data_IF_271919555514
#
_entry.id   IF_271919555514
#
_cell.length_a   1.000
_cell.length_b   1.000
_cell.length_c   1.000
_cell.angle_alpha   90.00
_cell.angle_beta   90.00
_cell.angle_gamma   90.00
#
_symmetry.space_group_name_H-M   'P 1'
#
loop_
_entity.id
_entity.type
_entity.pdbx_description
1 polymer ?
#
# COMPACT_ATOMS: atom_id res chain seq x y z
N UNK A 1 6.77 -0.23 -5.22
CA UNK A 1 5.40 -0.45 -5.32
C UNK A 1 4.88 -1.73 -5.51
N UNK A 2 3.62 -1.97 -4.66
CA UNK A 2 2.77 -3.68 -4.53
C UNK A 2 1.27 -3.31 -5.00
N UNK A 3 1.13 -3.56 -6.16
CA UNK A 3 -0.52 -3.76 -6.34
C UNK A 3 -1.21 -4.61 -4.98
N UNK A 4 -2.27 -4.32 -4.53
CA UNK A 4 -3.42 -5.05 -3.51
C UNK A 4 -4.49 -5.14 -3.56
N UNK A 5 -5.20 -4.75 -4.61
CA UNK A 5 -6.44 -5.01 -5.28
C UNK A 5 -6.88 -6.36 -4.95
N UNK A 6 -6.49 -7.24 -4.72
CA UNK A 6 -7.39 -8.56 -5.03
C UNK A 6 -7.51 -8.79 -6.36
N UNK A 7 -8.40 -10.11 -6.74
CA UNK A 7 -9.06 -10.22 -8.34
C UNK A 7 -8.02 -10.44 -9.02
N UNK A 8 -7.67 -9.17 -10.06
CA UNK A 8 -7.05 -8.70 -10.60
C UNK A 8 -5.10 -8.52 -10.32
N UNK A 9 -5.04 -8.67 -9.06
CA UNK A 9 -3.68 -8.12 -8.71
C UNK A 9 -3.12 -9.28 -7.43
N UNK A 10 -2.08 -9.24 -6.60
CA UNK A 10 -2.07 -10.26 -5.57
C UNK A 10 -3.50 -10.49 -4.45
N UNK A 11 -3.67 -11.06 -3.85
CA UNK A 11 -4.33 -11.38 -2.27
C UNK A 11 -3.44 -10.65 -1.92
N UNK A 12 -4.47 -9.94 -0.27
CA UNK A 12 -3.61 -9.73 0.81
C UNK A 12 -2.53 -10.57 1.68
N UNK A 13 -2.55 -11.80 1.51
CA UNK A 13 -1.78 -12.57 2.19
C UNK A 13 -0.33 -12.55 1.44
N UNK A 14 -0.18 -12.85 0.24
CA UNK A 14 0.45 -13.11 -0.96
C UNK A 14 1.15 -11.72 -0.91
N UNK A 15 0.63 -10.80 -0.59
CA UNK A 15 1.08 -9.27 -0.85
C UNK A 15 2.08 -8.87 0.45
N UNK A 16 1.47 -9.91 1.72
CA UNK A 16 2.26 -9.74 2.96
C UNK A 16 3.82 -10.88 3.07
N UNK A 17 3.69 -11.27 2.35
CA UNK A 17 4.93 -12.46 2.20
C UNK A 17 5.58 -11.88 1.22
N UNK A 18 5.37 -11.03 0.02
CA UNK A 18 6.05 -10.65 -0.78
C UNK A 18 7.23 -9.19 -0.16
N UNK A 19 6.50 -8.77 0.57
CA UNK A 19 6.68 -7.42 1.48
C UNK A 19 7.98 -8.28 2.40
N UNK A 20 7.63 -9.72 3.24
CA UNK A 20 8.67 -10.31 3.85
C UNK A 20 10.47 -10.81 2.96
N UNK A 21 9.78 -10.71 1.74
CA UNK A 21 10.95 -11.33 0.70
C UNK A 21 11.82 -10.33 0.30
N UNK A 22 11.04 -9.20 0.26
CA UNK A 22 11.53 -8.41 -0.50
C UNK A 22 12.36 -7.26 0.47
N UNK A 23 11.61 -7.24 1.63
CA UNK A 23 11.79 -6.58 2.66
C UNK A 23 12.29 -5.21 2.63
N UNK A 24 11.57 -4.16 1.77
CA UNK A 24 11.59 -3.10 1.13
C UNK A 24 11.80 -1.39 2.38
N UNK A 25 12.90 -1.07 2.09
CA UNK A 25 12.76 0.26 3.34
C UNK A 25 11.17 1.34 3.29
N UNK A 26 10.58 0.85 2.02
CA UNK A 26 9.42 1.76 1.72
C UNK A 26 8.54 1.27 0.64
N UNK A 27 7.43 0.76 0.98
CA UNK A 27 6.13 0.39 0.29
C UNK A 27 5.21 1.46 0.08
N UNK A 28 4.74 1.14 -1.37
CA UNK A 28 3.75 2.03 -1.37
C UNK A 28 3.01 0.92 -2.00
N UNK A 29 1.39 0.75 -1.57
CA UNK A 29 0.26 -0.33 -1.64
C UNK A 29 -0.13 0.96 -3.32
N UNK A 30 -0.82 0.36 -4.41
CA UNK A 30 -1.39 0.55 -5.52
C UNK A 30 -2.91 -0.32 -5.54
N UNK A 31 -3.48 0.21 -6.84
CA UNK A 31 -4.44 -0.51 -7.79
C UNK A 31 -5.55 -1.36 -6.63
N UNK A 32 -5.97 -0.49 -5.66
CA UNK A 32 -7.03 -0.39 -4.89
C UNK A 32 -7.99 0.21 -4.66
N UNK A 33 -8.86 0.23 -4.53
CA UNK A 33 -10.19 0.93 -4.68
C UNK A 33 -10.48 2.46 -4.03
N UNK A 34 -9.88 3.46 -4.37
CA UNK A 34 -10.30 5.16 -3.77
C UNK A 34 -11.02 5.28 -2.82
N UNK A 35 -10.96 5.35 -1.76
CA UNK A 35 -12.10 5.93 -0.71
C UNK A 35 -12.85 6.93 -1.97
N UNK A 36 -13.08 7.59 -2.19
CA UNK A 36 -13.88 8.91 -3.06
C UNK A 36 -14.06 8.16 -4.39
N UNK A 37 -13.69 7.03 -4.96
CA UNK A 37 -14.37 6.15 -6.04
C UNK A 37 -15.98 6.20 -5.98
N UNK A 38 -16.22 6.72 -7.07
CA UNK A 38 -17.58 6.76 -7.67
C UNK A 38 -18.58 5.49 -7.56
N UNK A 39 -19.79 5.60 -7.31
CA UNK A 39 -20.61 4.40 -7.03
C UNK A 39 -21.09 3.87 -8.51
N UNK A 40 -21.18 2.30 -8.72
CA UNK A 40 -21.57 2.00 -10.18
C UNK A 40 -19.79 1.52 -11.00
N UNK A 41 -19.17 1.96 -10.29
CA UNK A 41 -17.51 1.31 -11.49
C UNK A 41 -17.29 0.17 -10.68
N UNK A 42 -16.09 -0.31 -11.32
CA UNK A 42 -15.34 -1.53 -11.17
C UNK A 42 -14.77 -1.52 -9.43
N UNK A 43 -14.98 -2.24 -8.91
CA UNK A 43 -14.28 -2.22 -7.30
C UNK A 43 -13.14 -3.20 -7.02
N UNK A 44 -12.18 -3.71 -6.51
CA UNK A 44 -11.13 -4.10 -6.03
C UNK A 44 -11.13 -3.89 -4.40
N UNK A 45 -10.38 -4.90 -3.62
CA UNK A 45 -10.16 -4.62 -2.68
C UNK A 45 -9.70 -3.11 -1.99
N UNK A 46 -10.25 -2.96 -0.56
CA UNK A 46 -9.65 -1.19 0.05
C UNK A 46 -8.49 -1.83 0.38
N UNK A 47 -7.59 -0.55 0.45
CA UNK A 47 -6.27 -0.38 1.02
C UNK A 47 -6.14 -0.92 2.92
N UNK A 48 -7.45 -0.58 3.55
CA UNK A 48 -7.52 -0.27 4.68
C UNK A 48 -7.90 -2.14 5.15
N UNK A 49 -8.09 -3.47 4.29
CA UNK A 49 -7.96 -4.64 4.40
C UNK A 49 -6.84 -5.27 4.48
N UNK A 50 -6.24 -4.52 3.36
CA UNK A 50 -4.56 -4.52 3.14
C UNK A 50 -3.61 -4.77 4.62
N UNK A 51 -3.84 -3.49 4.90
CA UNK A 51 -3.32 -3.00 6.10
C UNK A 51 -3.56 -3.88 7.50
N UNK A 52 -5.17 -4.10 7.55
CA UNK A 52 -5.39 -5.05 8.51
C UNK A 52 -4.78 -6.78 8.28
N UNK A 53 -4.93 -6.88 6.84
CA UNK A 53 -4.29 -8.04 6.91
C UNK A 53 -2.22 -8.35 7.24
N UNK A 54 -1.92 -7.31 6.60
CA UNK A 54 -0.46 -7.19 7.47
C UNK A 54 0.36 -7.15 8.75
N UNK A 55 -1.56 -5.92 9.46
CA UNK A 55 -0.84 -6.59 11.03
C UNK A 55 -0.12 -5.17 11.38
N UNK A 56 0.69 -5.48 12.55
CA UNK A 56 1.00 -4.61 13.51
C UNK A 56 2.59 -5.04 13.00
N UNK A 57 3.13 -5.14 12.10
CA UNK A 57 4.15 -5.94 11.60
C UNK A 57 5.30 -4.73 10.77
N UNK A 58 4.51 -3.60 10.09
CA UNK A 58 4.89 -2.71 9.69
C UNK A 58 4.55 -1.28 9.89
N UNK A 59 5.84 -0.32 9.71
CA UNK A 59 4.77 1.29 10.28
C UNK A 59 3.77 1.06 9.11
N UNK A 60 3.09 2.04 9.39
CA UNK A 60 1.86 2.55 8.14
C UNK A 60 1.76 4.37 8.23
N UNK A 61 2.51 4.83 7.38
CA UNK A 61 1.91 6.48 7.40
C UNK A 61 1.08 6.88 6.15
N UNK A 62 0.46 7.70 6.04
CA UNK A 62 -0.43 8.09 5.29
C UNK A 62 0.53 9.57 4.66
N UNK A 63 0.48 9.60 3.38
CA UNK A 63 1.09 10.79 2.56
C UNK A 63 0.38 11.43 1.84
N UNK A 64 0.24 12.85 1.56
CA UNK A 64 -0.08 13.47 0.13
C UNK A 64 -0.16 12.81 -1.08
N UNK A 65 -0.28 13.46 -2.08
CA UNK A 65 -0.22 13.01 -3.56
C UNK A 65 1.07 13.02 -3.82
N UNK A 66 2.39 13.73 -3.56
CA UNK A 66 3.61 13.32 -3.79
C UNK A 66 4.19 12.90 -2.85
N UNK A 67 5.27 12.49 -3.10
CA UNK A 67 6.31 11.65 -1.84
C UNK A 67 7.71 11.94 -2.54
N UNK A 68 8.78 12.61 -2.11
CA UNK A 68 10.61 12.74 -2.33
C UNK A 68 11.13 11.64 -1.54
N UNK A 69 11.99 10.93 -2.24
CA UNK A 69 12.36 9.71 -1.39
C UNK A 69 14.21 10.28 -1.84
N UNK A 70 14.66 10.61 -0.69
CA UNK A 70 16.46 10.82 -0.51
C UNK A 70 17.40 9.29 -0.17
N UNK A 71 18.39 9.01 -1.03
CA UNK A 71 18.96 8.15 -0.57
C UNK A 71 19.67 8.88 1.01
N UNK A 72 19.69 7.65 1.60
CA UNK A 72 20.26 7.81 3.41
C UNK A 72 18.77 8.67 4.48
N UNK A 73 17.89 9.21 3.85
CA UNK A 73 17.56 9.22 4.92
C UNK A 73 15.50 8.62 4.67
N UNK A 74 16.13 7.80 4.20
CA UNK A 74 14.95 6.55 3.95
C UNK A 74 14.61 5.80 5.36
N UNK A 75 13.31 5.46 5.85
CA UNK A 75 13.25 4.47 7.52
C UNK A 75 13.96 3.81 7.53
N UNK A 76 14.32 3.35 8.82
CA UNK A 76 15.13 2.08 9.25
C UNK A 76 14.40 0.43 9.16
N UNK A 77 12.96 1.07 9.70
CA UNK A 77 12.26 -0.43 9.43
C UNK A 77 11.31 -0.09 8.24
N UNK A 78 10.75 -1.64 7.62
CA UNK A 78 9.65 -1.75 6.37
C UNK A 78 8.42 -0.48 6.74
N UNK A 79 8.20 0.66 5.88
CA UNK A 79 6.93 1.53 6.18
C UNK A 79 6.12 1.71 4.63
N UNK A 80 4.96 0.90 5.31
CA UNK A 80 3.36 0.85 3.99
C UNK A 80 3.56 2.93 4.72
N UNK A 81 3.52 3.33 3.19
CA UNK A 81 3.27 4.74 2.90
C UNK A 81 2.07 4.63 1.76
N UNK A 82 1.30 4.68 2.68
CA UNK A 82 -0.41 4.91 1.83
C UNK A 82 -0.37 6.63 1.21
N UNK A 83 -0.39 6.48 -0.03
CA UNK A 83 -0.47 7.69 -1.07
C UNK A 83 -2.16 8.38 -1.05
N UNK A 84 -2.38 9.67 -0.73
CA UNK A 84 -3.59 10.14 -1.46
C UNK A 84 -3.71 9.84 -2.90
N UNK A 85 -5.32 9.41 -3.60
CA UNK A 85 -5.36 9.49 -4.99
C UNK A 85 -5.25 11.55 -5.71
N UNK A 86 -5.13 12.03 -6.56
CA UNK A 86 -4.47 13.15 -7.18
C UNK A 86 -6.66 14.25 -6.71
N UNK A 87 -6.47 15.15 -6.60
CA UNK A 87 -7.38 15.93 -6.65
C UNK A 87 -8.20 16.11 -7.83
#
# INVERSE_FOLDING_TARGET
>A
MLPVGTGFTLDHPSAVEVIKQLNPKVLIPMHFTPADAPAGGFRLGSVEDFLKAAGPSFEVKYSGHNEIFTAGKLPSKTTIMVMKTAE
#
